data_IF_109653990428
#
_entry.id   IF_109653990428
#
_cell.length_a   1.000
_cell.length_b   1.000
_cell.length_c   1.000
_cell.angle_alpha   90.00
_cell.angle_beta   90.00
_cell.angle_gamma   90.00
#
_symmetry.space_group_name_H-M   'P 1'
#
loop_
_entity.id
_entity.type
_entity.pdbx_description
1 polymer ?
#
# COMPACT_ATOMS: atom_id res chain seq x y z
N UNK A 1 85.05 7.46 27.69
CA UNK A 1 84.19 8.75 27.85
C UNK A 1 82.82 9.06 26.44
N UNK A 2 81.43 8.64 26.69
CA UNK A 2 80.59 8.80 25.88
C UNK A 2 80.34 6.90 24.99
N UNK A 3 79.63 6.21 25.56
CA UNK A 3 77.84 5.96 25.27
C UNK A 3 77.67 6.62 23.43
N UNK A 4 76.62 5.80 23.08
CA UNK A 4 76.22 4.58 23.17
C UNK A 4 75.14 4.23 22.62
N UNK A 5 74.26 3.43 21.52
CA UNK A 5 73.39 3.25 21.03
C UNK A 5 73.11 3.74 19.73
N UNK A 6 72.12 2.79 18.42
CA UNK A 6 71.82 1.68 18.63
C UNK A 6 72.22 0.53 17.76
N UNK A 7 72.01 -0.37 17.82
CA UNK A 7 71.63 -1.21 16.57
C UNK A 7 70.23 -1.88 16.16
N UNK A 8 70.57 -2.46 15.00
CA UNK A 8 68.64 -3.07 14.63
C UNK A 8 68.61 -2.89 13.49
N UNK A 9 69.56 -4.14 12.33
CA UNK A 9 69.60 -4.39 11.21
C UNK A 9 68.45 -5.57 11.10
N UNK A 10 67.56 -5.37 9.96
CA UNK A 10 67.37 -5.79 8.87
C UNK A 10 67.14 -7.23 8.49
N UNK A 11 66.22 -8.44 7.74
CA UNK A 11 66.22 -7.98 6.73
C UNK A 11 64.72 -8.60 5.62
N UNK A 12 64.84 -8.11 4.85
CA UNK A 12 64.31 -9.23 3.51
C UNK A 12 62.80 -9.21 2.72
N UNK A 13 62.81 -8.64 1.37
CA UNK A 13 63.52 -8.78 0.56
C UNK A 13 63.00 -8.65 -0.73
N UNK A 14 63.44 -8.06 -1.79
CA UNK A 14 62.69 -8.42 -3.16
C UNK A 14 62.08 -7.13 -3.97
N UNK A 15 62.95 -6.31 -4.68
CA UNK A 15 62.62 -5.40 -5.68
C UNK A 15 63.04 -6.46 -6.83
N UNK A 16 62.66 -6.34 -8.39
CA UNK A 16 62.70 -4.90 -9.20
C UNK A 16 61.07 -4.70 -9.86
N UNK A 17 61.39 -3.33 -10.12
CA UNK A 17 60.88 -2.62 -11.20
C UNK A 17 60.68 -3.31 -12.70
N UNK A 18 59.39 -2.96 -13.46
CA UNK A 18 59.77 -2.97 -14.71
C UNK A 18 58.41 -2.07 -15.08
N UNK A 19 58.81 -0.93 -16.25
CA UNK A 19 57.74 0.23 -15.74
C UNK A 19 56.73 -0.28 -17.72
N UNK A 20 55.95 0.31 -17.64
CA UNK A 20 55.44 0.93 -19.40
C UNK A 20 54.26 -0.03 -20.74
N UNK A 21 53.22 0.31 -20.31
CA UNK A 21 52.42 -0.37 -21.67
C UNK A 21 51.04 0.03 -21.83
N UNK A 22 50.69 1.64 -21.70
CA UNK A 22 49.68 1.88 -22.29
C UNK A 22 48.23 1.29 -22.35
N UNK A 23 47.31 1.79 -21.57
CA UNK A 23 45.79 2.30 -22.18
C UNK A 23 45.10 3.41 -20.85
N UNK A 24 44.91 4.60 -21.05
CA UNK A 24 44.42 5.47 -22.09
C UNK A 24 43.48 5.72 -21.68
N UNK A 25 43.01 7.22 -21.17
CA UNK A 25 42.19 8.06 -21.22
C UNK A 25 41.09 7.71 -19.84
N UNK A 26 40.78 8.52 -18.92
CA UNK A 26 40.29 9.51 -18.76
C UNK A 26 40.47 10.47 -17.34
N UNK A 27 41.55 10.78 -17.11
CA UNK A 27 41.52 12.21 -16.17
C UNK A 27 40.46 13.23 -16.58
N UNK A 28 39.27 13.53 -15.97
CA UNK A 28 38.60 14.64 -16.05
C UNK A 28 37.03 14.06 -15.82
N UNK A 29 36.40 13.29 -15.48
CA UNK A 29 35.25 12.77 -15.04
C UNK A 29 34.76 13.68 -14.16
N UNK A 30 34.56 15.13 -14.46
CA UNK A 30 33.72 15.71 -13.69
C UNK A 30 33.24 15.28 -12.18
N UNK A 31 33.64 15.90 -10.89
CA UNK A 31 32.66 15.34 -9.90
C UNK A 31 30.74 15.07 -10.06
N UNK A 32 30.85 16.13 -10.71
CA UNK A 32 29.04 16.01 -10.66
C UNK A 32 29.05 14.94 -11.70
N UNK A 33 29.52 14.42 -12.69
CA UNK A 33 29.62 13.32 -13.71
C UNK A 33 29.34 11.62 -12.90
N UNK A 34 30.58 12.32 -12.26
CA UNK A 34 30.73 11.01 -11.04
C UNK A 34 29.84 10.46 -10.16
N UNK A 35 29.77 12.15 -9.41
CA UNK A 35 28.66 11.97 -8.39
C UNK A 35 26.74 11.69 -8.69
N UNK A 36 26.92 11.75 -10.55
CA UNK A 36 26.02 11.47 -11.24
C UNK A 36 25.59 9.81 -11.43
N UNK A 37 27.13 9.21 -11.70
CA UNK A 37 27.16 7.71 -11.68
C UNK A 37 26.69 7.31 -10.45
N UNK A 38 27.53 7.85 -9.43
CA UNK A 38 27.39 7.12 -8.36
C UNK A 38 26.01 7.30 -7.52
N UNK A 39 25.30 8.42 -7.45
CA UNK A 39 23.98 8.80 -7.02
C UNK A 39 23.31 9.11 -7.56
N UNK A 40 23.16 9.37 -9.03
CA UNK A 40 22.04 9.57 -9.81
C UNK A 40 21.83 8.83 -11.16
N UNK A 41 22.71 7.36 -11.67
CA UNK A 41 22.37 6.65 -12.26
C UNK A 41 22.15 5.20 -11.45
N UNK A 42 21.44 4.95 -9.93
CA UNK A 42 20.48 4.42 -9.32
C UNK A 42 19.19 4.66 -10.62
N UNK A 43 18.30 3.85 -11.16
CA UNK A 43 17.30 4.10 -11.44
C UNK A 43 16.44 4.02 -10.03
N UNK A 44 16.19 5.67 -10.07
CA UNK A 44 15.19 6.21 -8.65
C UNK A 44 14.26 5.40 -8.42
N UNK A 45 15.05 4.59 -7.12
CA UNK A 45 14.60 3.67 -6.28
C UNK A 45 12.70 4.11 -6.24
N UNK A 46 12.13 3.19 -7.53
CA UNK A 46 10.53 3.06 -7.76
C UNK A 46 9.64 4.34 -7.57
N UNK A 47 9.82 5.26 -8.20
CA UNK A 47 8.77 5.99 -8.61
C UNK A 47 7.35 5.67 -8.01
N UNK A 48 6.68 5.79 -7.14
CA UNK A 48 5.52 5.11 -6.76
C UNK A 48 4.59 5.89 -7.73
N UNK A 49 4.26 4.82 -8.49
CA UNK A 49 3.48 5.03 -9.38
C UNK A 49 2.15 5.76 -9.12
N UNK A 50 1.74 7.38 -9.56
CA UNK A 50 0.94 7.77 -9.00
C UNK A 50 -0.25 7.86 -9.83
N UNK A 51 -0.02 6.96 -10.78
CA UNK A 51 -1.34 6.87 -11.93
C UNK A 51 -2.66 6.31 -11.15
N UNK A 52 -2.48 5.30 -10.42
CA UNK A 52 -3.48 4.96 -9.62
C UNK A 52 -4.49 5.45 -8.69
N UNK A 53 -3.44 6.25 -7.50
CA UNK A 53 -3.97 7.51 -7.18
C UNK A 53 -4.43 8.37 -7.77
N UNK A 54 -3.98 8.86 -9.03
CA UNK A 54 -4.31 10.01 -9.95
C UNK A 54 -5.79 9.73 -10.41
N UNK A 55 -6.44 8.78 -11.22
CA UNK A 55 -6.97 7.73 -11.22
C UNK A 55 -8.46 7.73 -10.36
N UNK A 56 -7.86 7.38 -9.32
CA UNK A 56 -8.98 7.25 -8.06
C UNK A 56 -9.46 8.92 -7.68
N UNK A 57 -8.40 9.67 -7.93
CA UNK A 57 -8.76 10.62 -7.58
C UNK A 57 -9.73 11.47 -8.48
N UNK A 58 -9.57 11.21 -9.73
CA UNK A 58 -10.66 12.11 -10.95
C UNK A 58 -11.67 11.54 -11.07
N UNK A 59 -11.24 9.91 -10.89
CA UNK A 59 -12.51 9.27 -10.71
C UNK A 59 -12.56 8.26 -12.18
N UNK A 60 -11.43 8.33 -12.95
CA UNK A 60 -11.30 7.85 -14.16
C UNK A 60 -11.18 6.14 -14.45
N UNK A 61 -12.45 5.78 -14.50
CA UNK A 61 -12.60 4.39 -14.26
C UNK A 61 -11.58 3.82 -15.42
N UNK A 62 -11.79 4.34 -16.75
CA UNK A 62 -11.49 3.32 -17.67
C UNK A 62 -9.56 2.79 -17.64
N UNK A 63 -9.12 4.28 -17.34
CA UNK A 63 -7.30 4.25 -16.85
C UNK A 63 -7.39 3.40 -15.93
N UNK A 64 -8.13 3.52 -14.86
CA UNK A 64 -7.88 2.53 -13.70
C UNK A 64 -8.20 0.90 -14.01
N UNK A 65 -9.22 0.62 -14.74
CA UNK A 65 -9.34 -0.55 -15.00
C UNK A 65 -7.74 -0.92 -16.16
N UNK A 66 -7.36 -0.16 -17.10
CA UNK A 66 -6.76 -0.33 -17.72
C UNK A 66 -5.22 -0.72 -17.15
N UNK A 67 -4.69 0.01 -15.74
CA UNK A 67 -3.76 0.09 -15.25
C UNK A 67 -3.84 -1.58 -14.50
N UNK A 68 -4.84 -2.03 -14.20
CA UNK A 68 -5.14 -3.01 -12.93
C UNK A 68 -4.93 -3.96 -14.16
N UNK A 69 -5.12 -3.93 -15.16
CA UNK A 69 -4.90 -5.46 -16.36
C UNK A 69 -3.75 -5.00 -17.16
N UNK A 70 -2.93 -4.27 -16.81
CA UNK A 70 -1.08 -3.98 -17.08
C UNK A 70 -0.47 -5.28 -16.32
N UNK A 71 0.21 -6.06 -17.37
CA UNK A 71 0.83 -7.17 -16.83
C UNK A 71 2.37 -6.63 -16.31
N UNK A 72 2.62 -5.17 -16.14
CA UNK A 72 3.85 -4.27 -15.46
C UNK A 72 3.10 -4.05 -13.65
N UNK A 73 1.88 -3.40 -14.26
CA UNK A 73 1.14 -3.20 -13.12
C UNK A 73 1.39 -4.57 -11.79
N UNK A 74 1.00 -5.61 -12.32
CA UNK A 74 0.82 -6.86 -11.50
C UNK A 74 1.93 -7.66 -11.43
N UNK A 75 3.29 -7.38 -12.37
CA UNK A 75 4.31 -8.10 -11.87
C UNK A 75 5.62 -7.13 -11.45
N UNK A 76 5.50 -5.87 -11.26
CA UNK A 76 6.30 -4.84 -10.15
C UNK A 76 5.55 -4.64 -8.96
N UNK A 77 4.73 -5.23 -8.18
CA UNK A 77 3.95 -5.47 -7.34
C UNK A 77 3.14 -3.86 -7.01
N UNK A 78 2.74 -2.76 -8.28
CA UNK A 78 2.11 -2.02 -8.35
C UNK A 78 0.96 -2.48 -7.37
N UNK A 79 0.48 -2.48 -6.33
CA UNK A 79 -0.72 -2.85 -5.70
C UNK A 79 -1.42 -1.86 -5.47
N UNK A 80 -2.47 -2.81 -5.33
CA UNK A 80 -4.26 -1.81 -5.16
C UNK A 80 -4.23 -1.32 -3.61
N UNK A 81 -3.46 -2.41 -2.94
CA UNK A 81 -2.98 -1.91 -1.82
C UNK A 81 -1.38 -0.96 -1.67
N UNK A 82 -1.01 -0.55 -0.62
CA UNK A 82 -0.17 0.99 -0.44
C UNK A 82 1.14 0.24 0.29
N UNK A 83 1.99 -0.31 -0.20
CA UNK A 83 3.31 -1.31 0.09
C UNK A 83 4.52 0.03 0.59
N UNK A 84 4.39 -0.12 2.05
CA UNK A 84 4.82 1.06 2.82
C UNK A 84 6.91 0.75 2.59
N UNK A 85 7.19 -0.45 2.14
CA UNK A 85 8.28 -1.20 2.59
C UNK A 85 9.44 -0.50 1.99
N UNK A 86 9.85 0.48 1.06
CA UNK A 86 10.83 1.01 0.85
C UNK A 86 11.78 2.22 1.32
N UNK A 87 10.49 2.91 2.82
CA UNK A 87 11.36 3.58 3.49
C UNK A 87 11.98 3.51 4.47
N UNK A 88 12.75 2.22 4.99
CA UNK A 88 13.28 1.37 5.77
C UNK A 88 13.74 0.34 5.51
N UNK A 89 15.26 0.39 4.97
CA UNK A 89 16.35 -1.15 5.03
C UNK A 89 16.30 -1.56 6.30
N UNK A 90 15.88 -1.77 7.23
CA UNK A 90 15.95 -2.50 8.80
C UNK A 90 14.74 -3.37 9.00
N UNK A 91 14.69 -4.56 9.18
CA UNK A 91 13.98 -5.55 9.55
C UNK A 91 13.64 -5.00 10.73
N UNK A 92 12.68 -4.78 11.28
CA UNK A 92 12.32 -3.89 12.93
C UNK A 92 10.56 -4.23 12.38
N UNK A 93 10.15 -5.26 13.86
CA UNK A 93 8.94 -5.74 14.07
C UNK A 93 7.86 -4.34 14.51
N UNK A 94 8.36 -3.48 13.77
CA UNK A 94 8.03 -1.85 14.55
C UNK A 94 6.08 -1.75 13.87
N UNK A 95 5.22 -1.80 14.92
CA UNK A 95 3.98 -1.62 14.05
C UNK A 95 3.98 -0.41 14.20
N UNK A 96 3.62 -0.36 12.47
CA UNK A 96 3.62 1.35 11.73
C UNK A 96 2.06 2.30 12.22
N UNK A 97 2.19 3.43 12.10
CA UNK A 97 1.24 4.71 12.33
C UNK A 97 0.49 4.56 11.04
N UNK A 98 -0.53 4.44 11.14
CA UNK A 98 -1.45 5.04 9.93
C UNK A 98 -1.16 6.51 9.64
N UNK A 99 -0.22 6.94 8.99
CA UNK A 99 -0.39 8.28 9.17
C UNK A 99 -0.65 8.53 7.54
N UNK A 100 -1.18 7.14 6.63
CA UNK A 100 -1.19 7.48 5.36
C UNK A 100 -2.37 6.53 5.05
N UNK A 101 -3.39 6.32 5.63
CA UNK A 101 -4.37 6.28 5.18
C UNK A 101 -5.20 7.29 3.82
N UNK A 102 -4.84 8.51 4.21
CA UNK A 102 -4.77 9.36 3.04
C UNK A 102 -4.63 9.48 2.09
N UNK A 103 -3.30 8.50 1.63
CA UNK A 103 -2.82 8.55 0.49
C UNK A 103 -2.83 7.17 -0.38
N UNK A 104 -4.01 6.29 0.41
CA UNK A 104 -3.88 4.77 -0.51
C UNK A 104 -5.27 5.21 -1.23
N UNK A 105 -5.61 4.84 -2.86
CA UNK A 105 -6.02 4.75 -3.65
C UNK A 105 -7.89 4.35 -3.11
N UNK A 106 -7.92 3.59 -2.06
CA UNK A 106 -9.21 3.02 -2.28
C UNK A 106 -9.87 4.35 -0.86
N UNK A 107 -8.73 4.96 -0.07
CA UNK A 107 -9.48 6.16 0.39
C UNK A 107 -9.58 7.48 -0.19
N UNK A 108 -8.57 7.76 -1.34
CA UNK A 108 -8.84 8.65 -2.31
C UNK A 108 -10.48 8.36 -2.78
N UNK A 109 -10.67 7.85 -3.42
CA UNK A 109 -11.88 7.11 -3.79
C UNK A 109 -13.21 7.81 -3.17
N UNK A 110 -12.90 7.31 -1.70
CA UNK A 110 -13.95 8.06 -0.71
C UNK A 110 -13.80 9.27 -0.69
N UNK A 111 -13.08 9.80 -0.39
CA UNK A 111 -12.57 11.35 0.09
C UNK A 111 -13.78 12.21 -1.49
N UNK A 112 -13.53 11.98 -2.36
CA UNK A 112 -14.26 12.17 -3.70
C UNK A 112 -15.03 11.33 -4.39
N UNK A 113 -15.67 10.91 -3.53
CA UNK A 113 -16.80 10.16 -3.89
C UNK A 113 -17.26 9.45 -5.23
N UNK A 114 -16.04 8.81 -5.38
CA UNK A 114 -16.00 7.83 -6.73
C UNK A 114 -16.56 6.73 -6.87
N UNK A 115 -17.25 6.15 -6.30
CA UNK A 115 -18.15 4.51 -5.95
C UNK A 115 -17.41 3.96 -6.98
N UNK A 116 -17.83 4.18 -8.26
CA UNK A 116 -17.33 2.78 -9.36
C UNK A 116 -15.66 2.62 -9.01
N UNK A 117 -14.86 3.58 -8.80
CA UNK A 117 -13.46 3.74 -8.43
C UNK A 117 -13.07 2.75 -7.25
N UNK A 118 -14.07 2.82 -6.36
CA UNK A 118 -14.04 2.10 -4.97
C UNK A 118 -14.54 0.77 -4.81
N UNK A 119 -15.33 0.62 -6.18
CA UNK A 119 -15.82 -0.69 -6.39
C UNK A 119 -14.84 -1.70 -7.12
N UNK A 120 -14.25 -0.98 -8.09
CA UNK A 120 -12.96 -1.92 -8.69
C UNK A 120 -12.03 -2.28 -8.09
N UNK A 121 -11.37 -1.61 -7.19
CA UNK A 121 -10.14 -1.35 -5.70
C UNK A 121 -10.92 -2.20 -5.60
N UNK A 122 -11.39 -2.85 -5.11
CA UNK A 122 -12.25 -3.55 -4.33
C UNK A 122 -12.25 -5.02 -4.75
N UNK A 123 -12.72 -4.74 -6.11
CA UNK A 123 -13.18 -6.30 -7.05
C UNK A 123 -11.35 -6.79 -7.32
N UNK A 124 -10.40 -5.93 -7.46
CA UNK A 124 -9.18 -5.97 -7.59
C UNK A 124 -8.13 -6.40 -6.39
N UNK A 125 -8.97 -6.52 -5.12
CA UNK A 125 -8.63 -7.24 -3.78
C UNK A 125 -7.90 -5.78 -2.95
N UNK A 126 -8.13 -4.67 -3.04
CA UNK A 126 -7.84 -3.58 -1.84
C UNK A 126 -8.59 -4.25 -0.07
N UNK A 127 -7.77 -4.49 0.19
CA UNK A 127 -7.70 -4.75 2.12
C UNK A 127 -9.05 -4.03 2.00
N UNK A 128 -10.19 -3.71 2.73
CA UNK A 128 -11.40 -3.06 2.94
C UNK A 128 -10.96 -2.25 4.07
N UNK A 129 -9.88 -2.80 5.16
CA UNK A 129 -9.69 -2.11 6.20
C UNK A 129 -8.90 -1.21 6.54
N UNK A 130 -8.08 -1.31 5.65
CA UNK A 130 -6.88 0.11 5.83
C UNK A 130 -6.06 0.53 4.43
N UNK A 131 -6.34 -1.07 3.40
CA UNK A 131 -6.02 -0.61 2.34
C UNK A 131 -4.45 -0.69 1.86
N UNK A 132 -3.63 -1.34 2.90
CA UNK A 132 -2.56 -1.53 2.77
C UNK A 132 -1.83 -3.02 3.29
N UNK A 133 -0.77 -3.42 3.39
CA UNK A 133 -0.03 -4.95 3.62
C UNK A 133 0.70 -4.91 4.85
N UNK A 134 0.26 -5.84 5.08
CA UNK A 134 1.09 -6.23 6.49
C UNK A 134 0.43 -5.17 7.60
N UNK A 135 0.92 -6.08 9.11
CA UNK A 135 0.22 -5.40 10.12
C UNK A 135 0.43 -4.10 10.69
N UNK A 136 -0.43 -3.51 11.16
CA UNK A 136 -0.59 -2.20 11.51
C UNK A 136 -0.48 -1.38 12.70
N UNK A 137 -0.23 -0.55 13.32
CA UNK A 137 -0.58 -0.17 14.55
C UNK A 137 -1.37 0.48 14.93
N UNK A 138 -2.66 0.05 15.50
CA UNK A 138 -4.31 1.05 15.47
C UNK A 138 -3.60 2.13 17.45
N UNK A 139 -2.29 1.97 17.67
CA UNK A 139 -2.42 2.61 19.20
C UNK A 139 -2.02 4.01 18.53
N UNK A 140 -2.06 5.46 18.99
CA UNK A 140 -1.79 6.22 19.31
C UNK A 140 -2.25 7.37 18.18
N UNK A 141 -3.67 7.37 17.30
CA UNK A 141 -3.79 7.91 16.40
C UNK A 141 -4.24 9.36 16.97
N UNK A 142 -4.12 10.51 16.56
CA UNK A 142 -4.65 11.66 17.18
C UNK A 142 -6.47 11.65 16.81
N UNK A 143 -7.14 12.45 17.97
CA UNK A 143 -8.45 12.40 17.67
C UNK A 143 -8.40 13.19 16.56
N UNK A 144 -9.38 12.11 16.00
CA UNK A 144 -10.09 13.26 14.55
C UNK A 144 -9.73 12.45 13.30
N UNK A 145 -8.54 11.88 13.51
CA UNK A 145 -8.14 10.80 12.07
C UNK A 145 -9.02 9.54 11.72
N UNK A 146 -8.89 9.31 10.67
CA UNK A 146 -9.85 8.08 10.26
C UNK A 146 -9.09 7.60 10.98
N UNK A 147 -9.41 5.98 11.48
CA UNK A 147 -8.21 4.90 11.63
C UNK A 147 -8.55 3.87 10.81
N UNK A 148 -9.86 3.60 10.33
CA UNK A 148 -9.73 2.80 8.83
C UNK A 148 -10.49 3.23 7.90
N UNK A 149 -10.69 2.34 7.22
CA UNK A 149 -11.49 2.79 5.39
C UNK A 149 -13.08 3.28 5.70
N UNK A 150 -13.74 1.86 6.69
CA UNK A 150 -14.89 2.50 6.58
C UNK A 150 -14.84 3.77 7.55
N UNK A 151 -14.31 4.27 8.77
CA UNK A 151 -14.22 5.29 9.08
C UNK A 151 -14.19 6.48 8.49
N UNK A 152 -13.13 6.67 7.72
CA UNK A 152 -13.02 7.60 6.48
C UNK A 152 -14.12 8.05 5.24
N UNK A 153 -14.91 6.64 5.37
CA UNK A 153 -16.24 6.78 4.68
C UNK A 153 -17.37 6.82 4.97
N UNK A 154 -17.36 7.25 6.64
CA UNK A 154 -18.70 7.47 7.39
C UNK A 154 -18.03 9.23 7.56
N UNK A 155 -16.74 9.89 8.04
CA UNK A 155 -16.64 11.18 8.01
C UNK A 155 -16.49 11.90 6.99
N UNK A 156 -16.08 11.43 5.72
CA UNK A 156 -16.28 11.94 4.35
C UNK A 156 -17.95 12.09 4.01
N UNK A 157 -19.01 11.32 4.75
CA UNK A 157 -20.22 11.71 4.21
C UNK A 157 -20.55 10.75 3.11
N UNK A 158 -20.30 9.76 2.82
CA UNK A 158 -20.12 9.20 1.58
C UNK A 158 -21.73 8.18 1.63
N UNK A 159 -21.92 8.00 0.89
CA UNK A 159 -23.68 7.22 0.70
C UNK A 159 -23.23 5.89 1.44
N UNK A 160 -24.86 5.40 1.64
CA UNK A 160 -24.59 3.96 2.28
C UNK A 160 -23.80 2.73 0.91
N UNK A 161 -23.97 3.01 -0.81
CA UNK A 161 -23.31 2.08 -1.03
C UNK A 161 -22.09 1.76 -0.81
N UNK A 162 -21.07 2.86 -0.37
CA UNK A 162 -19.75 2.88 0.34
C UNK A 162 -19.56 1.52 1.39
N UNK A 163 -20.86 1.56 2.38
CA UNK A 163 -20.97 1.26 3.34
C UNK A 163 -21.26 -0.52 3.19
N UNK A 164 -22.40 -0.69 1.83
CA UNK A 164 -22.16 -1.81 1.57
C UNK A 164 -21.13 -2.46 0.94
N UNK A 165 -20.95 -1.89 -0.09
CA UNK A 165 -19.19 -2.85 -0.46
C UNK A 165 -18.43 -2.92 0.41
N UNK A 166 -17.93 -1.81 1.96
CA UNK A 166 -17.51 -2.68 2.36
C UNK A 166 -17.50 -3.52 3.09
N UNK A 167 -18.77 -4.10 3.76
CA UNK A 167 -19.40 -4.60 4.31
C UNK A 167 -18.92 -6.04 3.48
N UNK A 168 -19.93 -5.90 1.96
CA UNK A 168 -19.84 -7.10 1.11
C UNK A 168 -18.25 -7.58 0.98
N UNK A 169 -17.41 -6.88 0.78
CA UNK A 169 -15.50 -7.10 1.10
C UNK A 169 -15.00 -7.63 1.96
N UNK A 170 -16.05 -7.51 3.31
CA UNK A 170 -15.72 -8.22 4.42
C UNK A 170 -14.94 -7.44 5.53
N UNK A 171 -14.86 -5.90 5.34
CA UNK A 171 -14.59 -4.86 6.02
C UNK A 171 -14.80 -5.36 7.66
N UNK A 172 -14.05 -5.49 8.99
CA UNK A 172 -13.90 -5.35 10.23
C UNK A 172 -14.54 -4.40 10.27
N UNK A 173 -16.23 -4.27 10.68
CA UNK A 173 -16.54 -2.86 11.61
C UNK A 173 -16.29 -2.74 12.98
N UNK A 174 -15.65 -3.69 13.74
CA UNK A 174 -15.13 -3.47 15.26
C UNK A 174 -13.99 -2.58 15.19
N UNK A 175 -13.37 -2.25 14.21
CA UNK A 175 -12.24 -1.05 14.03
C UNK A 175 -12.32 0.28 14.33
N UNK A 176 -14.14 0.57 14.00
CA UNK A 176 -14.41 1.53 14.10
C UNK A 176 -15.20 2.23 15.46
N UNK A 177 -14.25 3.43 15.98
CA UNK A 177 -15.11 3.85 17.41
C UNK A 177 -16.04 4.86 17.30
N UNK A 178 -17.43 4.39 17.35
CA UNK A 178 -18.83 4.66 17.49
C UNK A 178 -18.80 5.94 18.14
N UNK A 179 -17.92 5.98 19.41
CA UNK A 179 -17.85 7.42 20.35
C UNK A 179 -17.68 8.38 19.60
N UNK A 180 -16.30 8.09 18.87
CA UNK A 180 -15.81 9.43 17.82
C UNK A 180 -16.72 10.09 17.29
N UNK A 181 -17.81 9.30 16.25
CA UNK A 181 -18.74 9.67 15.48
C UNK A 181 -19.60 10.34 16.16
N UNK A 182 -19.96 10.38 17.56
CA UNK A 182 -21.22 10.83 18.10
C UNK A 182 -20.64 12.10 18.73
N UNK A 183 -19.86 12.74 18.66
CA UNK A 183 -19.55 13.54 19.23
C UNK A 183 -18.34 15.06 18.88
N UNK A 184 -19.03 16.05 18.56
CA UNK A 184 -17.97 17.20 18.52
C UNK A 184 -18.85 18.29 18.87
N UNK A 185 -18.95 19.05 20.28
CA UNK A 185 -19.45 20.23 20.85
C UNK A 185 -19.23 21.12 19.73
N UNK A 186 -18.69 21.37 18.37
CA UNK A 186 -17.82 22.50 17.39
C UNK A 186 -18.53 22.17 16.08
N UNK A 187 -19.61 21.03 15.73
CA UNK A 187 -20.57 21.32 14.60
C UNK A 187 -20.24 21.02 13.63
N UNK A 188 -18.93 20.39 13.25
CA UNK A 188 -18.40 19.94 11.69
C UNK A 188 -18.26 18.45 11.34
N UNK A 189 -18.64 17.42 11.83
CA UNK A 189 -18.61 15.95 11.11
C UNK A 189 -20.17 15.53 10.77
N UNK A 190 -20.74 16.08 9.65
CA UNK A 190 -21.96 16.02 9.07
C UNK A 190 -21.73 14.43 8.14
N UNK A 191 -21.76 13.34 9.31
CA UNK A 191 -22.18 11.78 8.80
C UNK A 191 -23.41 11.86 7.59
N UNK A 192 -23.33 10.98 6.98
CA UNK A 192 -24.35 11.03 6.06
C UNK A 192 -25.35 9.89 7.13
N UNK A 193 -26.82 10.73 7.17
CA UNK A 193 -27.35 9.97 8.20
C UNK A 193 -28.07 8.31 8.03
N UNK A 194 -28.12 8.19 6.44
CA UNK A 194 -28.26 6.85 5.47
C UNK A 194 -26.95 5.87 5.64
N UNK A 195 -25.87 6.29 5.63
CA UNK A 195 -25.05 5.45 5.42
C UNK A 195 -24.32 5.18 7.50
N UNK A 196 -24.88 5.66 7.84
CA UNK A 196 -24.80 5.09 9.41
C UNK A 196 -25.56 4.61 9.75
N UNK A 197 -27.05 4.72 9.90
CA UNK A 197 -27.93 3.71 10.02
C UNK A 197 -27.42 2.57 9.04
N UNK A 198 -27.48 2.17 7.95
CA UNK A 198 -26.86 0.80 7.65
C UNK A 198 -25.34 0.29 8.28
N UNK A 199 -24.47 1.24 8.64
CA UNK A 199 -23.39 0.60 8.95
C UNK A 199 -23.69 0.04 11.00
N UNK A 200 -24.50 0.85 11.47
CA UNK A 200 -24.94 0.40 12.82
C UNK A 200 -25.73 -0.86 12.97
N UNK A 201 -26.47 -0.93 11.64
CA UNK A 201 -27.51 -2.00 11.61
C UNK A 201 -26.33 -3.44 11.11
N UNK A 202 -25.64 -3.11 10.14
CA UNK A 202 -24.55 -4.22 9.81
C UNK A 202 -23.55 -4.89 10.78
N UNK A 203 -23.53 -3.28 12.15
CA UNK A 203 -22.52 -3.75 12.97
C UNK A 203 -23.30 -5.01 13.94
N UNK A 204 -24.50 -4.68 14.59
CA UNK A 204 -25.77 -5.19 15.53
C UNK A 204 -25.56 -6.82 14.57
N UNK A 205 -25.43 -7.35 13.38
CA UNK A 205 -26.18 -8.49 12.73
C UNK A 205 -24.51 -9.20 12.58
N UNK A 206 -24.63 -10.98 12.48
CA UNK A 206 -23.83 -11.61 12.48
C UNK A 206 -23.81 -11.78 10.74
N UNK A 207 -22.61 -11.95 10.18
CA UNK A 207 -22.66 -12.25 8.65
C UNK A 207 -23.29 -13.40 8.50
N UNK A 208 -23.82 -13.51 7.14
CA UNK A 208 -24.13 -14.97 6.89
C UNK A 208 -22.30 -16.00 6.31
N UNK A 209 -23.09 -17.41 6.71
CA UNK A 209 -21.98 -17.58 6.01
C UNK A 209 -21.66 -18.22 4.55
N UNK A 210 -22.60 -17.67 3.65
CA UNK A 210 -22.12 -17.45 2.56
C UNK A 210 -21.05 -16.53 2.06
N UNK A 211 -21.33 -15.36 3.39
CA UNK A 211 -20.50 -13.80 3.30
C UNK A 211 -19.16 -14.54 3.71
N UNK A 212 -18.94 -14.82 4.76
CA UNK A 212 -17.90 -15.71 4.82
C UNK A 212 -16.97 -16.69 4.50
N UNK A 213 -18.11 -17.47 3.67
CA UNK A 213 -17.25 -18.19 2.61
C UNK A 213 -16.62 -17.47 1.38
N UNK A 214 -17.70 -16.42 0.94
CA UNK A 214 -16.60 -15.43 0.17
C UNK A 214 -15.76 -14.89 0.16
N UNK A 215 -15.64 -14.43 1.62
CA UNK A 215 -14.55 -13.32 2.15
C UNK A 215 -13.14 -14.50 2.20
N UNK A 216 -13.28 -15.75 2.93
CA UNK A 216 -12.58 -16.45 3.59
C UNK A 216 -11.48 -17.07 1.78
N UNK A 217 -12.60 -17.43 1.24
CA UNK A 217 -11.92 -17.96 -0.20
C UNK A 217 -11.14 -16.78 -0.97
N UNK A 218 -11.78 -15.67 -0.99
CA UNK A 218 -11.02 -14.62 -1.33
C UNK A 218 -9.67 -14.21 -1.15
N UNK A 219 -9.88 -14.29 0.32
CA UNK A 219 -8.90 -13.90 0.85
C UNK A 219 -7.10 -15.14 1.07
N UNK A 220 -7.89 -16.48 1.32
CA UNK A 220 -7.05 -17.32 0.68
C UNK A 220 -6.44 -17.50 -0.70
N UNK A 221 -6.97 -16.98 -1.76
CA UNK A 221 -6.44 -16.90 -3.06
C UNK A 221 -5.58 -15.79 -3.07
N UNK A 222 -6.28 -14.67 -2.58
CA UNK A 222 -5.24 -13.23 -2.39
C UNK A 222 -5.58 -12.93 -3.45
N UNK A 223 -5.15 -11.34 -3.83
CA UNK A 223 -5.59 -10.45 -4.76
C UNK A 223 -4.57 -10.99 -6.37
N UNK A 224 -3.61 -11.42 -6.01
CA UNK A 224 -2.68 -12.21 -7.43
C UNK A 224 -3.69 -13.79 -7.77
N UNK A 225 -4.08 -13.77 -7.61
CA UNK A 225 -5.23 -15.10 -7.99
C UNK A 225 -6.47 -15.12 -8.25
N UNK A 226 -7.27 -13.95 -7.74
CA UNK A 226 -8.41 -13.59 -7.90
C UNK A 226 -9.17 -13.74 -9.39
N UNK A 227 -8.15 -13.77 -10.60
CA UNK A 227 -8.32 -14.07 -11.82
C UNK A 227 -8.50 -15.51 -11.80
N UNK A 228 -7.75 -16.36 -10.98
CA UNK A 228 -8.01 -17.99 -11.04
C UNK A 228 -9.34 -18.16 -10.91
N UNK A 229 -10.58 -17.38 -10.08
CA UNK A 229 -11.78 -17.84 -9.87
C UNK A 229 -12.40 -18.35 -11.02
N UNK A 230 -12.09 -17.75 -11.86
CA UNK A 230 -13.11 -18.80 -13.19
C UNK A 230 -12.54 -20.20 -13.45
N UNK A 231 -11.32 -20.76 -13.41
CA UNK A 231 -11.07 -22.63 -13.46
C UNK A 231 -11.45 -22.93 -12.08
N UNK A 232 -11.86 -22.25 -11.32
CA UNK A 232 -12.09 -23.30 -9.67
C UNK A 232 -13.17 -24.62 -10.17
N UNK A 233 -13.22 -25.94 -9.26
CA UNK A 233 -14.37 -26.65 -10.25
C UNK A 233 -15.52 -26.33 -9.22
N UNK A 234 -16.53 -25.47 -9.17
CA UNK A 234 -17.44 -25.07 -8.75
C UNK A 234 -18.56 -24.60 -9.81
N UNK A 235 -19.79 -24.35 -9.71
CA UNK A 235 -21.02 -24.04 -10.28
C UNK A 235 -20.05 -22.40 -10.87
N UNK A 236 -21.05 -21.90 -11.83
CA UNK A 236 -20.17 -20.99 -12.67
C UNK A 236 -21.83 -19.73 -11.76
N UNK A 237 -22.36 -19.78 -11.21
CA UNK A 237 -23.04 -19.04 -9.65
C UNK A 237 -22.39 -18.57 -8.94
N UNK A 238 -21.61 -19.63 -8.09
CA UNK A 238 -20.39 -19.79 -7.40
C UNK A 238 -19.57 -19.08 -8.00
N UNK A 239 -18.91 -19.12 -9.09
CA UNK A 239 -17.66 -18.05 -9.62
C UNK A 239 -17.92 -17.16 -9.78
N UNK A 240 -19.20 -16.33 -10.17
CA UNK A 240 -20.01 -15.03 -10.20
C UNK A 240 -20.32 -14.52 -8.66
N UNK A 241 -20.39 -15.41 -7.78
CA UNK A 241 -20.63 -14.93 -6.42
C UNK A 241 -19.36 -14.20 -5.91
N UNK A 242 -18.51 -15.24 -6.13
CA UNK A 242 -17.00 -14.99 -5.31
C UNK A 242 -16.17 -13.75 -6.10
N UNK A 243 -16.43 -13.63 -7.47
CA UNK A 243 -16.19 -12.35 -8.59
C UNK A 243 -17.15 -10.75 -8.08
N UNK A 244 -17.83 -11.00 -7.37
CA UNK A 244 -19.00 -10.14 -6.88
C UNK A 244 -19.63 -9.05 -8.52
N UNK A 245 -19.90 -10.37 -9.84
CA UNK A 245 -20.61 -9.85 -11.01
C UNK A 245 -22.08 -9.73 -11.01
N UNK A 246 -22.83 -9.98 -9.60
CA UNK A 246 -24.18 -10.11 -9.77
C UNK A 246 -24.59 -9.60 -8.07
N UNK A 247 -23.41 -8.50 -7.43
CA UNK A 247 -24.00 -7.94 -6.22
C UNK A 247 -24.52 -6.68 -6.40
#
# INVERSE_FOLDING_TARGET
MAEGSPPGAAPGGGDPAASLGASGGHAGRNLKEWLREQFCDHPLEHCEDTRLHDAAYVGDLPTLKSLLQEESFQRYGADVDVNHHLASRVSSLSLRPLTTLVVCPLYISAAYHNLQCFRLLLQAGANPDFNCCGPINIQGFSRGSPVCVMDAVLRHGCDAAFIHLLIDFGANLNLVKVEALEFDSTGRVKVNPEALQVFKEARGRARSLLSLCRIAVRRILGKSRLDLIHILPVPDPIKQFLLHEHS
#
